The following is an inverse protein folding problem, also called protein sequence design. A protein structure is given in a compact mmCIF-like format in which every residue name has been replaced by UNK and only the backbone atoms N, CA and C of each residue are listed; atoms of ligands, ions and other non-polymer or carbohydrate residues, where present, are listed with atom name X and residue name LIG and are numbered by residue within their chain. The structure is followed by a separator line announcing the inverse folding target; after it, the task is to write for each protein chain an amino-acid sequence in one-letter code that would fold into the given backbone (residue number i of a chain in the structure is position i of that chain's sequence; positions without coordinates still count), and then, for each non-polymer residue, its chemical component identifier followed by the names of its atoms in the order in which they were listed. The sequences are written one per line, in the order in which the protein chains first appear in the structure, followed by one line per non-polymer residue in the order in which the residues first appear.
data_IF_418938262538
#
_entry.id   IF_418938262538
#
_cell.length_a   1.000
_cell.length_b   1.000
_cell.length_c   1.000
_cell.angle_alpha   90.00
_cell.angle_beta   90.00
_cell.angle_gamma   90.00
#
_symmetry.space_group_name_H-M   'P 1'
#
loop_
_entity.id
_entity.type
_entity.pdbx_description
1 polymer ?
#
# COMPACT_ATOMS: atom_id res chain seq x y z
N UNK A 1 74.03 35.17 -7.99
CA UNK A 1 73.16 34.46 -7.11
C UNK A 1 72.31 34.56 -7.45
N UNK A 2 71.24 33.33 -7.94
CA UNK A 2 70.16 33.45 -8.60
C UNK A 2 68.67 33.04 -7.61
N UNK A 3 68.34 33.83 -6.69
CA UNK A 3 67.09 33.58 -5.86
C UNK A 3 65.39 33.30 -6.46
N UNK A 4 65.21 31.98 -6.53
CA UNK A 4 64.13 31.37 -6.55
C UNK A 4 62.89 31.72 -6.44
N UNK A 5 62.01 32.48 -6.83
CA UNK A 5 61.10 32.88 -6.00
C UNK A 5 60.09 31.70 -6.00
N UNK A 6 59.45 31.18 -4.50
CA UNK A 6 59.16 30.21 -4.48
C UNK A 6 57.37 30.62 -4.75
N UNK A 7 56.56 30.01 -5.49
CA UNK A 7 54.92 30.35 -5.50
C UNK A 7 54.57 29.69 -5.19
N UNK A 8 53.68 29.73 -3.70
CA UNK A 8 52.94 28.55 -2.91
C UNK A 8 51.18 28.90 -3.64
N UNK A 9 50.89 28.32 -4.14
CA UNK A 9 49.64 28.23 -4.72
C UNK A 9 48.54 26.96 -3.91
N UNK A 10 48.07 28.30 -2.93
CA UNK A 10 46.92 27.14 -1.82
C UNK A 10 45.78 27.18 -2.88
N UNK A 11 45.52 25.95 -2.70
CA UNK A 11 44.40 25.45 -3.55
C UNK A 11 43.09 24.95 -2.27
N UNK A 12 42.14 26.15 -2.25
CA UNK A 12 41.01 25.69 -1.61
C UNK A 12 40.12 24.97 -1.74
N UNK A 13 40.23 23.82 -0.66
CA UNK A 13 39.18 22.38 -0.85
C UNK A 13 37.79 23.04 -0.44
N UNK A 14 37.35 23.31 -1.15
CA UNK A 14 35.61 23.89 -1.46
C UNK A 14 34.96 22.11 -0.78
N UNK A 15 34.71 21.90 0.37
CA UNK A 15 33.64 21.39 1.20
C UNK A 15 32.40 21.40 0.34
N UNK A 16 32.01 20.39 -0.96
CA UNK A 16 30.38 20.17 -1.18
C UNK A 16 29.35 19.96 -0.13
N UNK A 17 28.66 20.48 0.96
CA UNK A 17 27.66 20.22 1.26
C UNK A 17 26.62 19.61 0.64
N UNK A 18 26.26 18.13 0.41
CA UNK A 18 25.67 17.57 -0.43
C UNK A 18 24.03 18.03 0.87
N UNK A 19 23.33 18.68 0.52
CA UNK A 19 22.31 19.11 0.95
C UNK A 19 21.06 17.29 0.83
N UNK A 20 20.99 16.84 2.38
CA UNK A 20 20.27 15.54 2.09
C UNK A 20 18.80 16.39 2.24
N UNK A 21 18.27 16.02 1.02
CA UNK A 21 17.28 16.26 0.41
C UNK A 21 15.95 15.27 1.44
N UNK A 22 15.44 15.51 2.89
CA UNK A 22 14.62 14.28 3.24
C UNK A 22 13.67 15.38 3.09
N UNK A 23 13.04 15.59 1.36
CA UNK A 23 11.52 16.11 1.39
C UNK A 23 10.65 14.89 1.86
N UNK A 24 10.15 15.59 2.68
CA UNK A 24 8.74 14.66 3.29
C UNK A 24 7.97 14.82 1.72
N UNK A 25 7.71 13.12 1.30
CA UNK A 25 7.30 13.03 0.37
C UNK A 25 5.44 13.06 0.57
N UNK A 26 4.77 13.81 -0.32
CA UNK A 26 3.27 14.19 -0.19
C UNK A 26 2.81 12.82 -0.09
N UNK A 27 1.82 12.31 0.64
CA UNK A 27 0.84 11.42 0.33
C UNK A 27 0.50 11.12 -0.63
N UNK A 28 0.37 9.72 -1.41
CA UNK A 28 -0.18 10.28 -2.69
C UNK A 28 -1.82 10.13 -2.45
N UNK A 29 -2.83 10.69 -3.47
CA UNK A 29 -4.07 10.13 -2.97
C UNK A 29 -4.42 8.80 -3.70
N UNK A 30 -5.60 8.29 -2.59
CA UNK A 30 -6.28 6.99 -2.97
C UNK A 30 -7.19 7.30 -4.36
N UNK A 31 -7.03 6.57 -5.35
CA UNK A 31 -7.96 6.28 -6.75
C UNK A 31 -9.34 5.28 -6.55
N UNK A 32 -10.18 6.19 -6.40
CA UNK A 32 -11.52 5.45 -6.04
C UNK A 32 -11.76 4.30 -7.25
N UNK A 33 -11.84 4.55 -8.65
CA UNK A 33 -11.92 4.08 -9.56
C UNK A 33 -10.97 2.82 -9.80
N UNK A 34 -9.64 3.05 -9.54
CA UNK A 34 -8.89 1.71 -9.39
C UNK A 34 -9.12 0.90 -8.31
N UNK A 35 -9.67 1.44 -6.85
CA UNK A 35 -9.84 0.13 -5.48
C UNK A 35 -11.07 -0.42 -6.19
N UNK A 36 -12.65 0.29 -6.96
CA UNK A 36 -13.61 -0.73 -7.02
C UNK A 36 -13.51 -1.95 -8.10
N UNK A 37 -12.50 -1.00 -9.31
CA UNK A 37 -12.15 -1.88 -9.97
C UNK A 37 -10.97 -2.82 -9.93
N UNK A 38 -9.98 -2.69 -8.84
CA UNK A 38 -8.88 -3.69 -9.16
C UNK A 38 -8.82 -4.14 -7.24
N UNK A 39 -8.85 -3.43 -6.36
CA UNK A 39 -9.21 -3.08 -4.73
C UNK A 39 -10.00 -4.23 -4.31
N UNK A 40 -10.96 -3.74 -4.68
CA UNK A 40 -12.46 -4.32 -3.71
C UNK A 40 -12.72 -6.06 -3.99
N UNK A 41 -12.58 -6.33 -5.43
CA UNK A 41 -13.10 -7.52 -6.10
C UNK A 41 -12.01 -8.41 -5.22
N UNK A 42 -10.70 -8.54 -4.41
CA UNK A 42 -9.78 -8.76 -3.83
C UNK A 42 -10.68 -9.35 -2.41
N UNK A 43 -11.62 -9.09 -1.93
CA UNK A 43 -12.12 -9.30 -0.45
C UNK A 43 -13.37 -10.38 -1.08
N UNK A 44 -13.53 -10.43 -2.15
CA UNK A 44 -14.30 -11.15 -2.79
C UNK A 44 -14.00 -12.80 -3.16
N UNK A 45 -12.86 -12.46 -3.66
CA UNK A 45 -11.90 -13.90 -4.06
C UNK A 45 -11.79 -14.87 -3.18
N UNK A 46 -11.90 -15.98 -3.56
CA UNK A 46 -11.97 -17.15 -2.91
C UNK A 46 -10.45 -18.08 -2.99
N UNK A 47 -9.44 -18.30 -2.33
CA UNK A 47 -8.12 -18.86 -2.11
C UNK A 47 -8.22 -19.80 -1.91
N UNK A 48 -7.72 -20.76 -2.04
CA UNK A 48 -7.35 -22.37 -1.45
C UNK A 48 -6.97 -21.96 -0.19
N UNK A 49 -7.72 -22.84 0.26
CA UNK A 49 -7.49 -22.88 2.17
C UNK A 49 -8.04 -21.98 3.17
N UNK A 50 -8.39 -20.67 2.37
CA UNK A 50 -8.59 -19.49 2.84
C UNK A 50 -10.39 -18.95 2.93
N UNK A 51 -10.82 -18.79 4.10
CA UNK A 51 -12.28 -18.16 3.61
C UNK A 51 -11.45 -16.67 3.38
N UNK A 52 -12.93 -16.15 2.36
CA UNK A 52 -13.01 -14.84 1.69
C UNK A 52 -13.07 -13.95 2.56
N UNK A 53 -12.11 -12.56 2.55
CA UNK A 53 -12.35 -11.62 3.57
C UNK A 53 -13.74 -10.99 3.61
N UNK A 54 -14.82 -11.01 3.11
CA UNK A 54 -15.92 -10.94 3.01
C UNK A 54 -16.88 -11.67 4.11
N UNK A 55 -16.59 -12.80 4.52
CA UNK A 55 -17.18 -13.31 4.81
C UNK A 55 -16.89 -12.95 6.46
N UNK A 56 -15.97 -13.05 7.01
CA UNK A 56 -15.49 -12.58 8.26
C UNK A 56 -15.92 -10.50 8.64
N UNK A 57 -15.99 -10.06 7.46
CA UNK A 57 -15.91 -8.48 7.40
C UNK A 57 -17.60 -7.82 7.39
N UNK A 58 -18.35 -8.76 6.48
CA UNK A 58 -19.41 -8.21 6.08
C UNK A 58 -20.31 -7.33 7.40
N UNK A 59 -19.88 -7.84 8.51
CA UNK A 59 -20.78 -7.28 9.89
C UNK A 59 -19.33 -7.42 10.96
N UNK A 60 -18.44 -6.90 10.72
CA UNK A 60 -17.25 -7.09 11.87
C UNK A 60 -17.40 -5.65 13.02
N UNK A 61 -17.34 -6.50 13.70
CA UNK A 61 -17.37 -4.96 14.82
C UNK A 61 -16.10 -4.19 14.80
N UNK A 62 -14.85 -4.63 13.53
CA UNK A 62 -13.51 -3.45 13.83
C UNK A 62 -13.82 -2.65 12.55
N UNK A 63 -12.42 -2.42 12.33
CA UNK A 63 -12.37 -1.38 11.56
C UNK A 63 -12.49 -1.34 9.86
N UNK A 64 -12.62 -3.26 9.59
CA UNK A 64 -12.52 -3.29 8.50
C UNK A 64 -13.85 -3.74 8.60
N UNK A 65 -14.89 -3.30 8.01
CA UNK A 65 -16.67 -3.30 8.00
C UNK A 65 -16.71 -3.62 6.52
N UNK A 66 -16.87 -4.17 5.90
CA UNK A 66 -17.57 -4.09 4.22
C UNK A 66 -19.09 -4.11 4.45
N UNK A 67 -19.25 -3.62 3.10
CA UNK A 67 -20.90 -3.63 3.32
C UNK A 67 -21.86 -4.49 2.90
N UNK A 68 -22.89 -5.68 3.28
CA UNK A 68 -23.88 -6.37 2.95
C UNK A 68 -24.09 -6.29 1.34
N UNK A 69 -23.71 -7.29 0.89
CA UNK A 69 -24.11 -7.54 -0.79
C UNK A 69 -25.57 -7.88 -0.92
N UNK A 70 -26.43 -7.49 -1.55
CA UNK A 70 -27.58 -8.20 -1.93
C UNK A 70 -27.60 -9.54 -1.65
N UNK A 71 -29.19 -10.25 -1.69
CA UNK A 71 -28.63 -11.89 -1.65
C UNK A 71 -28.61 -12.09 -3.08
N UNK A 72 -27.34 -13.23 -3.94
CA UNK A 72 -27.29 -13.31 -5.09
C UNK A 72 -26.28 -12.26 -5.91
N UNK A 73 -25.94 -11.07 -5.19
CA UNK A 73 -25.40 -10.20 -5.73
C UNK A 73 -23.71 -10.87 -6.12
N UNK A 74 -22.91 -10.02 -6.95
CA UNK A 74 -21.98 -10.48 -7.02
C UNK A 74 -20.39 -9.68 -7.05
N UNK A 75 -21.16 -8.51 -6.95
CA UNK A 75 -20.58 -6.97 -6.61
C UNK A 75 -21.23 -6.41 -6.11
N UNK A 76 -20.80 -5.03 -5.05
CA UNK A 76 -21.15 -4.43 -4.45
C UNK A 76 -21.84 -3.60 -5.38
N UNK A 77 -22.83 -2.45 -5.06
CA UNK A 77 -23.43 -1.54 -5.93
C UNK A 77 -22.62 -0.24 -5.72
N UNK A 78 -22.72 0.72 -6.60
CA UNK A 78 -22.02 2.31 -6.45
C UNK A 78 -21.82 2.57 -4.54
N UNK A 79 -23.02 2.96 -4.60
CA UNK A 79 -23.25 3.43 -3.40
C UNK A 79 -22.23 2.80 -2.19
N UNK A 80 -22.50 1.26 -2.16
CA UNK A 80 -22.02 0.25 -1.26
C UNK A 80 -20.58 0.64 -1.46
N UNK A 81 -20.07 0.71 -2.62
CA UNK A 81 -18.52 0.46 -2.87
C UNK A 81 -17.97 1.68 -2.77
N UNK A 82 -18.62 2.70 -2.71
CA UNK A 82 -17.70 4.34 -1.70
C UNK A 82 -17.65 4.09 -0.36
N UNK A 83 -18.70 3.33 0.36
CA UNK A 83 -18.70 3.10 1.86
C UNK A 83 -17.52 2.01 1.87
N UNK A 84 -17.36 1.32 1.35
CA UNK A 84 -16.06 0.55 1.53
C UNK A 84 -14.77 0.95 1.00
N UNK A 85 -14.79 2.09 -0.06
CA UNK A 85 -13.50 2.87 -0.10
C UNK A 85 -13.58 3.71 1.07
N UNK A 86 -14.41 4.73 1.60
CA UNK A 86 -13.94 5.25 2.66
C UNK A 86 -13.15 4.37 3.78
N UNK A 87 -14.28 3.36 4.08
CA UNK A 87 -13.80 1.92 5.25
C UNK A 87 -12.22 1.78 4.62
N UNK A 88 -12.25 1.61 3.58
CA UNK A 88 -10.64 0.95 3.42
C UNK A 88 -9.48 1.62 3.49
N UNK A 89 -9.81 2.92 3.07
CA UNK A 89 -8.84 4.13 3.12
C UNK A 89 -8.13 4.35 4.34
N UNK A 90 -9.28 4.30 5.58
CA UNK A 90 -8.51 4.76 6.95
C UNK A 90 -7.52 3.19 7.47
N UNK A 91 -7.47 2.42 7.14
CA UNK A 91 -6.80 1.35 7.15
C UNK A 91 -5.44 1.20 6.19
N UNK A 92 -5.46 2.16 5.61
CA UNK A 92 -3.87 2.20 4.39
C UNK A 92 -3.39 3.73 4.84
N UNK A 93 -1.62 3.90 5.00
CA UNK A 93 -0.60 4.76 4.93
C UNK A 93 -0.98 5.20 3.68
N UNK A 94 -0.96 5.90 3.03
CA UNK A 94 -0.83 6.20 1.40
C UNK A 94 0.53 6.73 1.32
N UNK A 95 1.39 5.74 0.24
CA UNK A 95 2.98 5.68 -0.04
C UNK A 95 3.32 4.93 0.67
N UNK A 96 3.01 4.17 1.44
CA UNK A 96 3.75 3.69 3.01
C UNK A 96 2.46 1.85 2.76
N UNK A 97 2.35 1.03 1.78
CA UNK A 97 2.22 -0.27 2.04
C UNK A 97 2.74 -1.60 2.83
N UNK A 98 3.90 -1.00 3.77
CA UNK A 98 4.64 -2.12 4.20
C UNK A 98 3.84 -1.38 6.44
N UNK A 99 3.85 -0.53 6.04
CA UNK A 99 2.99 -0.46 7.73
C UNK A 99 1.28 -0.31 7.32
N UNK A 100 0.55 -0.44 6.50
CA UNK A 100 -0.68 -0.19 6.45
C UNK A 100 -1.71 -1.69 6.61
N UNK A 101 -2.29 -1.16 7.63
CA UNK A 101 -3.11 -2.71 8.54
C UNK A 101 -3.79 -3.67 7.35
N UNK A 102 -4.07 -2.89 6.22
CA UNK A 102 -4.81 -3.61 5.42
C UNK A 102 -4.28 -4.25 4.57
N UNK A 103 -2.50 -4.94 4.58
CA UNK A 103 -1.48 -5.15 4.07
C UNK A 103 -0.90 -5.80 5.13
N UNK A 104 -0.72 -5.40 6.16
CA UNK A 104 0.27 -6.14 7.58
C UNK A 104 -0.63 -7.11 7.84
N UNK A 105 -1.90 -6.79 8.49
CA UNK A 105 -2.57 -7.55 8.90
C UNK A 105 -2.86 -9.33 8.37
N UNK A 106 -3.49 -9.78 7.05
CA UNK A 106 -3.84 -10.63 6.46
C UNK A 106 -1.99 -11.36 5.40
N UNK A 107 -1.24 -11.10 5.98
CA UNK A 107 -0.01 -11.08 5.21
C UNK A 107 0.29 -12.37 6.23
N UNK A 108 1.41 -13.19 5.60
CA UNK A 108 2.04 -14.33 5.92
C UNK A 108 2.42 -13.36 6.97
N UNK A 109 3.37 -13.97 8.27
CA UNK A 109 4.65 -13.65 9.23
C UNK A 109 6.00 -13.98 8.35
N UNK A 110 6.39 -14.60 7.43
CA UNK A 110 7.19 -15.12 6.62
C UNK A 110 7.98 -13.92 5.96
N UNK A 111 6.48 -13.32 5.67
CA UNK A 111 6.15 -12.13 4.36
C UNK A 111 6.47 -10.95 5.11
N UNK A 112 6.46 -11.11 6.52
CA UNK A 112 6.64 -9.66 7.45
C UNK A 112 5.07 -9.33 8.15
N UNK A 113 4.35 -10.02 7.94
CA UNK A 113 2.79 -9.98 8.37
C UNK A 113 3.10 -10.33 9.78
N UNK A 114 1.80 -10.47 10.17
CA UNK A 114 1.31 -10.39 12.22
C UNK A 114 1.02 -11.69 12.12
N UNK A 115 1.34 -12.39 13.25
CA UNK A 115 1.93 -13.25 13.85
C UNK A 115 0.42 -14.29 13.65
N UNK A 116 -0.97 -13.43 13.50
CA UNK A 116 -2.12 -14.20 13.83
C UNK A 116 -3.32 -12.81 13.11
N UNK A 117 -4.20 -13.70 12.08
CA UNK A 117 -5.32 -13.13 11.41
C UNK A 117 -6.08 -14.31 11.38
N UNK A 118 -7.43 -14.01 12.12
CA UNK A 118 -8.62 -15.62 12.27
C UNK A 118 -8.89 -15.98 11.48
N UNK A 119 -9.31 -15.13 10.34
CA UNK A 119 -9.62 -15.40 8.91
C UNK A 119 -8.35 -16.38 7.75
N UNK A 120 -7.26 -16.49 8.55
CA UNK A 120 -6.19 -17.44 7.81
C UNK A 120 -5.05 -16.11 7.13
N UNK A 121 -4.30 -16.24 7.06
CA UNK A 121 -2.64 -16.08 5.98
C UNK A 121 -3.59 -15.57 4.55
N UNK A 122 -4.14 -14.62 4.29
CA UNK A 122 -4.54 -14.47 3.35
C UNK A 122 -3.21 -14.21 2.23
N UNK A 123 -2.18 -13.61 2.61
CA UNK A 123 -1.63 -13.70 1.63
C UNK A 123 -0.10 -14.56 1.73
N UNK A 124 0.38 -15.37 0.78
CA UNK A 124 1.79 -15.56 1.14
C UNK A 124 2.98 -14.76 1.26
N UNK A 125 2.67 -14.32 0.51
CA UNK A 125 4.06 -13.37 0.59
C UNK A 125 3.62 -11.97 0.23
N UNK A 126 4.62 -10.86 -0.35
CA UNK A 126 4.46 -9.60 -0.83
C UNK A 126 4.32 -9.86 -2.16
N UNK A 127 4.89 -11.06 -2.88
CA UNK A 127 4.91 -11.37 -4.55
C UNK A 127 3.41 -12.04 -4.86
N UNK A 128 2.37 -12.39 -4.06
CA UNK A 128 1.46 -12.05 -4.05
C UNK A 128 0.59 -11.33 -4.94
N UNK A 129 -0.17 -11.69 -6.43
CA UNK A 129 -0.65 -11.10 -7.25
C UNK A 129 -1.79 -10.02 -6.38
N UNK A 130 -2.71 -10.44 -5.48
CA UNK A 130 -4.01 -9.86 -4.40
C UNK A 130 -2.98 -8.83 -3.44
N UNK A 131 -2.14 -9.09 -3.02
CA UNK A 131 -1.32 -8.27 -2.02
C UNK A 131 -0.42 -6.90 -2.80
N UNK A 132 0.08 -7.20 -4.02
CA UNK A 132 0.64 -6.37 -5.15
C UNK A 132 -0.45 -5.17 -5.55
N UNK A 133 -1.93 -5.66 -6.11
CA UNK A 133 -2.83 -4.78 -6.13
C UNK A 133 -3.19 -4.07 -4.82
N UNK A 134 -3.42 -4.54 -3.94
CA UNK A 134 -3.26 -3.48 -2.86
C UNK A 134 -2.02 -2.53 -2.54
N UNK A 135 -1.09 -3.38 -2.68
CA UNK A 135 0.29 -2.16 -2.53
C UNK A 135 0.46 -0.82 -4.21
N UNK A 136 -0.17 -1.22 -5.14
CA UNK A 136 0.13 -0.49 -5.98
C UNK A 136 -0.95 0.40 -5.79
N UNK A 137 -2.51 0.43 -5.67
CA UNK A 137 -3.35 1.42 -4.73
C UNK A 137 -2.67 2.05 -3.63
N UNK A 138 -2.00 1.84 -2.58
CA UNK A 138 -1.59 2.52 -2.09
C UNK A 138 -0.40 3.01 -2.18
N UNK A 139 0.45 2.78 -2.99
CA UNK A 139 0.85 3.58 -3.75
C UNK A 139 0.93 5.07 -4.98
N UNK A 140 -0.25 5.00 -4.66
CA UNK A 140 -1.28 6.03 -5.74
C UNK A 140 -1.54 5.54 -7.40
N UNK A 141 -1.33 4.37 -7.47
CA UNK A 141 -1.72 3.44 -8.82
C UNK A 141 -3.31 4.21 -9.23
N UNK A 142 -3.56 4.77 -10.45
CA UNK A 142 -4.86 4.92 -10.68
C UNK A 142 -5.50 4.31 -11.70
N UNK A 143 -6.88 3.80 -11.82
CA UNK A 143 -7.05 3.01 -13.51
C UNK A 143 -6.53 3.50 -14.93
N UNK A 144 -6.33 4.67 -14.80
CA UNK A 144 -5.85 5.33 -15.93
C UNK A 144 -4.22 5.03 -16.35
N UNK A 145 -3.65 4.02 -15.18
CA UNK A 145 -2.30 4.09 -15.34
C UNK A 145 -1.99 2.72 -15.28
N UNK A 146 -1.15 1.91 -16.60
CA UNK A 146 -0.91 0.63 -16.31
C UNK A 146 0.01 0.55 -14.98
N UNK A 147 -0.63 -0.51 -14.26
CA UNK A 147 0.38 -1.74 -13.23
C UNK A 147 1.92 -1.58 -14.10
N UNK A 148 3.13 -1.41 -13.05
CA UNK A 148 3.82 -1.53 -13.54
C UNK A 148 4.15 -2.54 -12.67
#
# INVERSE_FOLDING_TARGET
MLRRLFIVVAVPAAMAVSSLNTGAKTPPKLDYEFFKSRVEPVFLTKRPDHARCYVCHVESNNAFRLERLAPGARDWTEEQSRRNFETVSILVNPGDPDTSRLLLHPLAPEGGGDVFHSGGRQFSSKRDPAWRTLAAWVNGATLASPLK
#
